data_IF_374126232238
#
_entry.id   IF_374126232238
#
_cell.length_a   1.000
_cell.length_b   1.000
_cell.length_c   1.000
_cell.angle_alpha   90.00
_cell.angle_beta   90.00
_cell.angle_gamma   90.00
#
_symmetry.space_group_name_H-M   'P 1'
#
loop_
_entity.id
_entity.type
_entity.pdbx_description
1 polymer ?
#
# COMPACT_ATOMS: atom_id res chain seq x y z
N UNK A 1 -5.09 -5.40 11.88
CA UNK A 1 -5.29 -3.85 11.24
C UNK A 1 -5.33 -2.76 12.08
N UNK A 2 -6.38 -2.46 12.99
CA UNK A 2 -6.69 -2.18 13.87
C UNK A 2 -5.70 -1.63 15.11
N UNK A 3 -5.08 -2.76 15.07
CA UNK A 3 -4.18 -3.32 16.82
C UNK A 3 -3.48 -2.62 16.01
N UNK A 4 -2.67 -2.95 14.61
CA UNK A 4 -1.12 -2.61 14.76
C UNK A 4 -1.42 -1.13 14.20
N UNK A 5 -2.38 -0.26 13.60
CA UNK A 5 -2.49 0.87 13.60
C UNK A 5 -2.29 2.03 14.82
N UNK A 6 -3.01 1.00 15.94
CA UNK A 6 -2.66 1.77 17.19
C UNK A 6 -1.37 1.68 18.09
N UNK A 7 -0.21 0.84 17.45
CA UNK A 7 0.63 0.64 17.83
C UNK A 7 1.77 1.76 17.77
N UNK A 8 2.34 2.58 18.45
CA UNK A 8 3.13 3.65 18.13
C UNK A 8 4.77 3.05 17.45
N UNK A 9 5.15 1.58 17.66
CA UNK A 9 6.21 0.77 17.36
C UNK A 9 5.77 0.22 15.81
N UNK A 10 4.91 0.39 14.63
CA UNK A 10 4.24 -0.08 13.57
C UNK A 10 3.80 1.15 12.96
N UNK A 11 4.95 1.77 11.79
CA UNK A 11 5.44 2.73 10.74
C UNK A 11 4.63 2.12 9.82
N UNK A 12 4.60 1.02 9.37
CA UNK A 12 3.94 0.43 7.96
C UNK A 12 3.53 -0.78 8.21
N UNK A 13 2.31 -1.27 7.65
CA UNK A 13 1.75 -2.94 7.67
C UNK A 13 1.57 -3.18 5.73
N UNK A 14 2.32 -4.14 5.39
CA UNK A 14 2.30 -4.79 4.77
C UNK A 14 1.06 -5.90 4.06
N UNK A 15 0.33 -5.87 3.52
CA UNK A 15 -0.11 -7.44 3.72
C UNK A 15 -0.71 -8.10 1.91
N UNK A 16 -0.70 -8.95 1.72
CA UNK A 16 -0.40 -9.79 0.54
C UNK A 16 -1.57 -10.89 0.38
N UNK A 17 -2.72 -10.87 -0.65
CA UNK A 17 -3.83 -11.36 -0.78
C UNK A 17 -5.22 -10.92 -0.73
N UNK A 18 -6.24 -11.90 -0.75
CA UNK A 18 -7.73 -10.68 -1.13
C UNK A 18 -7.96 -10.02 -1.88
N UNK A 19 -6.65 -9.66 -2.72
CA UNK A 19 -6.98 -8.09 -3.72
C UNK A 19 -7.68 -8.86 -4.94
N UNK A 20 -8.05 -9.87 -4.87
CA UNK A 20 -8.46 -10.49 -6.46
C UNK A 20 -9.90 -10.10 -6.59
N UNK A 21 -10.97 -10.87 -7.42
CA UNK A 21 -12.44 -10.02 -8.00
C UNK A 21 -13.86 -10.77 -7.31
N UNK A 22 -13.36 -11.73 -6.39
CA UNK A 22 -13.75 -13.22 -6.45
C UNK A 22 -14.69 -12.31 -5.34
N UNK A 23 -15.90 -13.68 -4.78
CA UNK A 23 -16.28 -12.81 -3.66
C UNK A 23 -15.80 -13.65 -2.24
N UNK A 24 -14.10 -13.83 -2.35
CA UNK A 24 -13.52 -13.98 -0.93
C UNK A 24 -12.34 -13.20 -1.12
N UNK A 25 -12.43 -12.06 -2.00
CA UNK A 25 -11.30 -11.22 -1.84
C UNK A 25 -11.78 -9.87 -1.21
N UNK A 26 -11.88 -9.27 -0.34
CA UNK A 26 -11.96 -7.97 0.31
C UNK A 26 -11.16 -7.72 0.90
N UNK A 27 -10.13 -7.70 0.61
CA UNK A 27 -8.76 -6.90 1.43
C UNK A 27 -9.04 -5.36 0.91
N UNK A 28 -9.70 -4.80 -0.81
CA UNK A 28 -9.59 -3.67 -0.74
C UNK A 28 -10.31 -2.60 -0.12
N UNK A 29 -11.81 -3.62 0.37
CA UNK A 29 -12.63 -3.40 0.92
C UNK A 29 -12.77 -3.25 2.60
N UNK A 30 -11.69 -4.11 3.27
CA UNK A 30 -11.53 -3.71 4.28
C UNK A 30 -10.25 -2.53 4.68
N UNK A 31 -9.55 -2.09 3.38
CA UNK A 31 -8.68 -1.10 3.67
C UNK A 31 -9.42 0.28 4.05
N UNK A 32 -10.29 0.30 3.02
CA UNK A 32 -11.44 1.39 2.68
C UNK A 32 -11.79 1.76 4.28
N UNK A 33 -12.39 0.70 5.01
CA UNK A 33 -12.98 1.06 6.26
C UNK A 33 -11.80 1.64 7.16
N UNK A 34 -10.70 1.36 6.63
CA UNK A 34 -9.93 2.10 8.33
C UNK A 34 -8.49 3.42 7.74
N UNK A 35 -8.71 3.36 6.53
CA UNK A 35 -7.75 4.61 5.77
C UNK A 35 -8.79 5.53 5.81
N UNK A 36 -7.48 6.62 6.48
CA UNK A 36 -7.78 8.11 6.80
C UNK A 36 -7.16 8.79 5.39
N UNK A 37 -6.56 8.36 4.59
CA UNK A 37 -6.33 9.18 3.65
C UNK A 37 -5.88 7.53 2.41
N UNK A 38 -6.04 7.42 0.96
CA UNK A 38 -5.94 6.49 0.22
C UNK A 38 -4.60 7.39 -0.56
N UNK A 39 -3.70 6.36 -1.04
CA UNK A 39 -2.65 7.08 -1.53
C UNK A 39 -2.63 6.19 -3.16
N UNK A 40 -3.58 6.38 -3.91
CA UNK A 40 -4.19 6.44 -5.17
C UNK A 40 -2.82 6.02 -6.10
N UNK A 41 -2.07 6.48 -6.33
CA UNK A 41 -0.49 6.66 -7.21
C UNK A 41 0.14 5.11 -6.77
N UNK A 42 -0.16 4.35 -5.40
CA UNK A 42 0.16 2.87 -4.95
C UNK A 42 -0.42 1.80 -6.24
N UNK A 43 -1.63 2.61 -6.62
CA UNK A 43 -2.68 1.11 -7.04
C UNK A 43 -2.61 1.40 -8.79
N UNK A 44 -2.26 2.51 -9.34
CA UNK A 44 -2.28 3.06 -10.27
C UNK A 44 -0.43 2.48 -10.74
N UNK A 45 0.50 3.05 -10.08
CA UNK A 45 1.58 2.90 -10.50
C UNK A 45 2.13 0.98 -11.03
N UNK A 46 1.03 0.08 -9.44
CA UNK A 46 0.97 -1.43 -9.61
C UNK A 46 1.00 -1.70 -10.80
N UNK A 47 -0.50 -1.17 -11.04
CA UNK A 47 -1.45 -1.57 -12.38
C UNK A 47 -0.46 -1.02 -13.49
N UNK A 48 0.66 -0.47 -13.74
CA UNK A 48 1.22 0.15 -14.99
C UNK A 48 2.61 -1.09 -15.07
N UNK A 49 2.52 -1.23 -13.66
CA UNK A 49 3.90 -2.29 -13.69
C UNK A 49 3.84 -3.30 -14.51
N UNK A 50 2.53 -4.05 -13.61
CA UNK A 50 1.92 -5.15 -13.80
C UNK A 50 1.38 -5.30 -15.36
N UNK A 51 1.03 -4.19 -15.97
CA UNK A 51 1.23 -4.41 -17.31
C UNK A 51 1.25 -4.52 -18.01
N UNK A 52 2.89 -4.18 -17.91
CA UNK A 52 4.35 -4.42 -19.22
C UNK A 52 4.74 -5.73 -19.14
N UNK A 53 4.29 -6.33 -17.68
CA UNK A 53 4.47 -8.14 -17.32
C UNK A 53 3.61 -9.11 -17.64
N UNK A 54 2.13 -8.47 -17.50
CA UNK A 54 1.28 -9.57 -17.76
C UNK A 54 0.05 -9.06 -18.19
N UNK A 55 0.62 -8.03 -18.92
CA UNK A 55 -1.25 -7.47 -19.84
C UNK A 55 -2.05 -7.09 -19.13
N UNK A 56 -3.25 -7.01 -19.54
CA UNK A 56 -4.59 -7.26 -19.59
C UNK A 56 -4.80 -7.54 -17.99
N UNK A 57 -4.26 -8.79 -17.80
CA UNK A 57 -4.72 -9.88 -16.69
C UNK A 57 -4.68 -9.04 -15.36
N UNK A 58 -3.82 -7.61 -15.31
CA UNK A 58 -3.50 -6.71 -14.19
C UNK A 58 -4.95 -6.39 -13.81
N UNK A 59 -5.93 -6.11 -14.88
CA UNK A 59 -7.43 -5.71 -14.44
C UNK A 59 -7.89 -6.72 -13.25
N UNK A 60 -7.78 -7.94 -13.30
CA UNK A 60 -7.81 -8.71 -11.96
C UNK A 60 -7.46 -8.30 -10.30
N UNK A 61 -6.65 -7.65 -10.16
CA UNK A 61 -5.70 -7.14 -9.46
C UNK A 61 -5.89 -5.76 -8.54
N UNK A 62 -6.17 -5.88 -7.59
CA UNK A 62 -6.68 -4.48 -6.87
C UNK A 62 -5.59 -3.80 -5.77
N UNK A 63 -4.98 -4.10 -6.13
CA UNK A 63 -3.30 -3.76 -5.06
C UNK A 63 -3.88 -2.15 -4.57
N UNK A 64 -3.83 -1.79 -3.42
CA UNK A 64 -4.30 -0.41 -2.50
C UNK A 64 -3.42 -0.29 -1.25
N UNK A 65 -3.30 1.33 -1.90
CA UNK A 65 -2.45 1.89 -0.43
C UNK A 65 -2.40 2.73 0.29
N UNK A 66 -2.28 3.38 1.34
CA UNK A 66 -2.69 4.56 2.17
C UNK A 66 -2.41 4.89 3.32
N UNK A 67 -2.77 5.83 4.52
CA UNK A 67 -2.16 6.03 5.42
C UNK A 67 -3.25 5.45 6.46
N UNK A 68 -3.60 5.45 7.72
CA UNK A 68 -4.58 5.66 8.98
C UNK A 68 -3.58 5.63 10.00
N UNK A 69 -4.36 6.55 10.68
CA UNK A 69 -3.54 6.88 12.33
C UNK A 69 -1.96 6.94 12.17
N UNK A 70 -1.29 7.42 11.16
CA UNK A 70 -0.13 7.69 11.01
C UNK A 70 0.85 6.30 10.49
N UNK A 71 0.11 5.17 10.20
CA UNK A 71 0.52 3.99 9.83
C UNK A 71 0.53 3.82 8.32
N UNK A 72 1.72 3.72 7.66
CA UNK A 72 1.31 3.24 6.07
C UNK A 72 0.44 2.14 6.46
N UNK A 73 -0.50 1.63 4.78
CA UNK A 73 -0.91 0.82 4.99
C UNK A 73 -0.83 -0.18 3.00
N UNK A 74 -0.44 -1.07 3.18
CA UNK A 74 -0.22 -1.56 1.57
C UNK A 74 -1.14 -3.30 1.44
N UNK A 75 -1.71 -3.24 0.52
CA UNK A 75 -2.05 -4.55 0.05
C UNK A 75 -1.63 -4.74 -1.21
N UNK A 76 -0.48 -6.08 -1.06
CA UNK A 76 -0.50 -6.26 -2.69
C UNK A 76 -0.59 -7.88 -2.79
N UNK A 77 -1.35 -8.20 -4.11
CA UNK A 77 -1.54 -9.21 -4.78
C UNK A 77 -1.04 -10.40 -3.93
N UNK A 78 -1.85 -11.95 -3.81
CA UNK A 78 -1.50 -12.93 -3.15
C UNK A 78 -0.25 -13.50 -4.16
N UNK A 79 0.00 -13.24 -5.07
CA UNK A 79 1.26 -14.35 -6.41
C UNK A 79 2.63 -13.75 -5.77
N UNK A 80 3.74 -14.75 -5.62
CA UNK A 80 4.68 -14.26 -5.18
C UNK A 80 5.05 -13.63 -6.52
N UNK A 81 5.14 -13.10 -7.73
CA UNK A 81 5.54 -11.93 -8.64
C UNK A 81 5.01 -10.80 -8.45
N UNK A 82 3.80 -10.96 -8.13
CA UNK A 82 3.06 -9.42 -7.86
C UNK A 82 3.87 -8.71 -6.70
N UNK A 83 4.09 -9.93 -5.35
CA UNK A 83 4.42 -9.40 -4.41
C UNK A 83 6.33 -9.15 -4.48
N UNK A 84 6.88 -9.58 -5.21
CA UNK A 84 7.97 -9.06 -5.93
C UNK A 84 8.06 -7.89 -6.46
N UNK A 85 7.24 -7.64 -7.06
CA UNK A 85 6.92 -6.72 -8.25
C UNK A 85 6.41 -5.43 -7.27
N UNK A 86 5.87 -5.64 -6.38
CA UNK A 86 5.20 -4.26 -5.50
C UNK A 86 6.44 -3.95 -4.65
N UNK A 87 7.19 -4.46 -4.19
CA UNK A 87 8.12 -4.76 -3.34
C UNK A 87 9.04 -4.09 -3.97
N UNK A 88 10.11 -4.48 -4.96
CA UNK A 88 11.15 -4.21 -5.20
C UNK A 88 11.02 -3.26 -6.55
N UNK A 89 9.76 -3.01 -7.27
CA UNK A 89 9.80 -1.92 -8.03
C UNK A 89 9.05 -0.41 -7.73
N UNK A 90 8.70 -1.01 -6.12
CA UNK A 90 7.90 0.53 -5.71
C UNK A 90 8.01 0.68 -4.14
N UNK A 91 7.96 -0.50 -3.00
CA UNK A 91 7.68 0.19 -1.99
C UNK A 91 9.10 0.08 -1.37
N UNK A 92 10.36 -0.89 -1.80
CA UNK A 92 11.72 -0.27 -1.34
C UNK A 92 12.15 0.41 -1.36
N UNK A 93 12.08 1.44 -2.78
CA UNK A 93 12.42 2.55 -2.86
C UNK A 93 11.65 3.47 -2.05
N UNK A 94 10.30 3.57 -1.86
CA UNK A 94 9.31 4.75 -0.90
C UNK A 94 9.95 4.40 0.41
N UNK A 95 10.24 3.04 0.57
CA UNK A 95 10.57 3.11 2.22
C UNK A 95 12.11 2.70 2.17
N UNK A 96 12.95 3.12 1.49
CA UNK A 96 14.01 3.98 1.31
C UNK A 96 14.47 4.73 1.74
N UNK A 97 15.14 5.67 3.07
CA UNK A 97 15.02 7.44 3.43
C UNK A 97 16.15 7.94 2.29
N UNK A 98 16.93 7.13 1.45
CA UNK A 98 17.86 7.68 1.13
C UNK A 98 17.77 7.30 -0.64
N UNK A 99 16.45 7.15 -1.14
CA UNK A 99 15.49 7.73 -2.28
C UNK A 99 14.94 8.87 -2.67
N UNK A 100 15.38 9.28 -3.80
CA UNK A 100 15.23 11.09 -4.34
C UNK A 100 14.49 10.92 -5.11
N UNK A 101 13.90 11.58 -5.76
CA UNK A 101 13.59 13.28 -5.21
C UNK A 101 13.07 13.51 -3.59
N UNK A 102 12.04 12.39 -3.68
CA UNK A 102 11.34 12.04 -2.04
C UNK A 102 10.80 10.90 -1.75
N UNK A 103 10.63 10.33 -0.68
CA UNK A 103 10.12 8.83 -0.69
C UNK A 103 9.41 9.18 0.93
N UNK A 104 8.54 8.07 1.26
CA UNK A 104 7.54 7.98 2.56
C UNK A 104 8.25 8.13 3.69
N UNK A 105 9.59 7.73 3.78
CA UNK A 105 9.93 7.65 5.67
C UNK A 105 10.15 9.86 5.76
N UNK A 106 10.20 10.03 4.87
CA UNK A 106 10.55 11.32 4.85
C UNK A 106 9.08 12.62 5.62
N UNK A 107 8.18 11.45 5.09
CA UNK A 107 6.86 12.12 5.38
C UNK A 107 6.28 11.60 6.74
N UNK A 108 6.93 10.74 7.41
CA UNK A 108 6.42 9.99 8.51
C UNK A 108 6.14 10.81 9.66
N UNK A 109 6.98 11.45 9.97
CA UNK A 109 6.65 12.69 10.96
C UNK A 109 5.60 14.02 11.00
N UNK A 110 4.54 13.57 9.47
CA UNK A 110 4.08 14.65 9.39
C UNK A 110 2.72 14.36 9.23
N UNK A 111 2.28 12.65 9.27
CA UNK A 111 1.43 11.94 8.91
C UNK A 111 -0.31 12.76 9.36
N UNK A 112 0.31 13.15 11.09
CA UNK A 112 -0.47 13.64 11.82
C UNK A 112 -0.55 14.83 12.37
N UNK A 113 0.17 15.72 11.72
CA UNK A 113 0.03 17.15 11.84
C UNK A 113 -1.09 17.80 11.53
N UNK A 114 -2.37 17.61 10.92
CA UNK A 114 -3.90 17.67 11.35
C UNK A 114 -4.14 17.32 12.47
N UNK A 115 -4.09 16.22 13.61
CA UNK A 115 -4.44 16.29 15.06
C UNK A 115 -3.65 17.43 15.47
N UNK A 116 -3.11 18.33 15.67
CA UNK A 116 -2.31 19.19 16.37
C UNK A 116 -2.96 20.70 16.91
N UNK A 117 -4.05 20.74 15.59
CA UNK A 117 -4.81 21.96 16.07
C UNK A 117 -6.22 22.14 17.67
#
# INVERSE_FOLDING_TARGET
>A
MRVWIADPNVDVVITTGGTGITGRDVTPEAFARVLDKTIEGFGELFRMLSYAKIGTSTIQSRAVGGVAGGTYLFALPGSPGAIKDGWDDILRLQLDSRHVPCNLVELMPRLLEHLRG
#
